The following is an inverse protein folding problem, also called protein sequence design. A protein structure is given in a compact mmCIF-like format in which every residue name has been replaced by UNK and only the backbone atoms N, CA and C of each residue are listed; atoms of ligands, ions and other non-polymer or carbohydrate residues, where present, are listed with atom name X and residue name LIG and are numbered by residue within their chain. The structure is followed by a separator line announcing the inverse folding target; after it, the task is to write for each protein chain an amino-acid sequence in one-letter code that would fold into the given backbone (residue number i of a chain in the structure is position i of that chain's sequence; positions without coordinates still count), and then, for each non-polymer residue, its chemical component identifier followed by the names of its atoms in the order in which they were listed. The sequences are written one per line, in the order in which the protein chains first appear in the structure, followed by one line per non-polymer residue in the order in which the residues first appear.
data_IF_941276909611
#
_entry.id   IF_941276909611
#
_cell.length_a   1.000
_cell.length_b   1.000
_cell.length_c   1.000
_cell.angle_alpha   90.00
_cell.angle_beta   90.00
_cell.angle_gamma   90.00
#
_symmetry.space_group_name_H-M   'P 1'
#
loop_
_entity.id
_entity.type
_entity.pdbx_description
1 polymer ?
#
# COMPACT_ATOMS: atom_id res chain seq x y z
N UNK A 1 -7.87 0.59 -14.66
CA UNK A 1 -7.78 0.85 -12.90
C UNK A 1 -6.66 2.00 -13.37
N UNK A 2 -7.24 3.39 -12.61
CA UNK A 2 -5.97 4.30 -12.65
C UNK A 2 -4.64 4.52 -11.26
N UNK A 3 -4.10 3.71 -11.34
CA UNK A 3 -2.25 4.01 -10.58
C UNK A 3 -2.42 5.86 -10.32
N UNK A 4 -3.22 6.05 -9.01
CA UNK A 4 -2.59 6.67 -8.54
C UNK A 4 -1.14 7.47 -8.08
N UNK A 5 -0.54 7.92 -9.41
CA UNK A 5 0.21 8.20 -9.36
C UNK A 5 0.69 9.80 -9.14
N UNK A 6 1.77 9.78 -8.11
CA UNK A 6 1.78 11.75 -7.60
C UNK A 6 1.73 13.11 -8.98
N UNK A 7 2.32 12.46 -9.60
CA UNK A 7 2.62 12.98 -10.95
C UNK A 7 0.85 13.61 -11.55
N UNK A 8 -0.27 12.89 -11.46
CA UNK A 8 -1.33 13.08 -11.73
C UNK A 8 -1.99 14.10 -11.28
N UNK A 9 -1.71 13.74 -9.42
CA UNK A 9 -1.80 14.93 -8.63
C UNK A 9 -1.48 16.25 -8.44
N UNK A 10 -0.11 15.83 -9.17
CA UNK A 10 0.90 17.46 -9.31
C UNK A 10 -0.36 18.15 -10.76
N UNK A 11 -0.68 17.35 -11.67
CA UNK A 11 -1.27 18.05 -12.83
C UNK A 11 -2.52 18.61 -12.80
N UNK A 12 -3.32 17.78 -11.52
CA UNK A 12 -4.75 18.46 -11.22
C UNK A 12 -4.74 19.46 -10.63
N UNK A 13 -3.81 19.36 -9.62
CA UNK A 13 -3.67 21.00 -8.65
C UNK A 13 -3.38 21.94 -9.38
N UNK A 14 -1.89 21.71 -10.40
CA UNK A 14 -1.83 22.78 -11.25
C UNK A 14 -2.62 23.31 -12.00
N UNK A 15 -3.56 22.27 -12.65
CA UNK A 15 -5.03 23.09 -13.53
C UNK A 15 -6.06 23.50 -12.28
N UNK A 16 -6.04 23.14 -11.44
CA UNK A 16 -7.13 23.68 -10.05
C UNK A 16 -6.91 25.24 -9.51
N UNK A 17 -5.39 25.25 -9.24
CA UNK A 17 -5.13 26.22 -9.39
C UNK A 17 -5.43 27.70 -9.89
N UNK A 18 -4.72 26.99 -11.65
CA UNK A 18 -4.85 28.02 -12.70
C UNK A 18 -5.98 28.09 -12.90
N UNK A 19 -7.42 26.61 -12.76
CA UNK A 19 -9.03 27.62 -13.09
C UNK A 19 -9.49 28.64 -11.46
N UNK A 20 -9.14 28.64 -10.21
CA UNK A 20 -8.99 29.42 -9.12
C UNK A 20 -8.75 30.54 -9.20
N UNK A 21 -7.98 31.30 -10.35
CA UNK A 21 -7.28 32.16 -10.60
C UNK A 21 -6.82 33.38 -9.48
N UNK A 22 -5.97 32.37 -8.77
CA UNK A 22 -5.28 32.85 -7.29
C UNK A 22 -6.02 32.92 -6.12
N UNK A 23 -7.54 32.45 -5.92
CA UNK A 23 -8.24 32.76 -5.01
C UNK A 23 -8.68 31.16 -4.70
N UNK A 24 -7.32 30.74 -4.16
CA UNK A 24 -7.32 29.19 -3.51
C UNK A 24 -6.86 29.98 -2.10
N UNK A 25 -7.88 29.11 -0.87
CA UNK A 25 -7.42 28.49 0.41
C UNK A 25 -6.25 28.05 0.36
N UNK A 26 -5.21 28.56 0.45
CA UNK A 26 -4.06 27.28 0.52
C UNK A 26 -4.15 26.59 1.64
N UNK A 27 -4.35 27.18 2.87
CA UNK A 27 -4.76 25.96 3.67
C UNK A 27 -5.84 24.57 3.97
N UNK A 28 -7.15 25.15 2.86
CA UNK A 28 -7.81 24.06 2.66
C UNK A 28 -6.99 22.97 1.47
N UNK A 29 -6.03 23.59 0.62
CA UNK A 29 -5.17 22.80 -0.05
C UNK A 29 -4.16 22.16 0.27
N UNK A 30 -3.85 22.65 1.41
CA UNK A 30 -2.30 22.03 2.20
C UNK A 30 -3.41 20.69 3.09
N UNK A 31 -4.16 21.14 3.55
CA UNK A 31 -4.84 20.02 4.54
C UNK A 31 -5.74 18.82 3.67
N UNK A 32 -6.17 18.89 1.77
CA UNK A 32 -6.77 18.16 0.97
C UNK A 32 -5.39 17.23 0.44
N UNK A 33 -4.02 17.99 0.33
CA UNK A 33 -2.97 17.23 0.25
C UNK A 33 -2.42 16.57 1.04
N UNK A 34 -2.59 16.53 2.61
CA UNK A 34 -2.07 16.14 3.65
C UNK A 34 -2.85 14.85 3.60
N UNK A 35 -4.02 15.05 3.46
CA UNK A 35 -4.79 13.92 3.49
C UNK A 35 -4.94 12.71 2.60
N UNK A 36 -4.46 13.42 1.07
CA UNK A 36 -4.34 12.24 0.06
C UNK A 36 -3.06 12.01 0.54
N UNK A 37 -2.07 12.37 1.06
CA UNK A 37 -1.12 11.68 1.01
C UNK A 37 -1.05 10.66 2.48
N UNK A 38 -1.96 10.91 3.66
CA UNK A 38 -1.82 10.40 4.30
C UNK A 38 -3.36 8.80 3.84
N UNK A 39 -4.31 8.97 2.93
CA UNK A 39 -4.60 7.90 2.35
C UNK A 39 -4.14 7.12 1.46
N UNK A 40 -2.97 7.79 0.45
CA UNK A 40 -2.46 6.81 0.04
C UNK A 40 -1.15 6.33 0.19
N UNK A 41 -0.83 6.64 1.32
CA UNK A 41 -0.14 5.80 2.46
C UNK A 41 -0.46 4.51 3.64
N UNK A 42 -1.92 4.60 3.79
CA UNK A 42 -2.29 3.66 3.94
C UNK A 42 -3.42 2.57 3.04
N UNK A 43 -3.67 3.19 1.85
CA UNK A 43 -3.90 2.09 0.77
C UNK A 43 -2.93 1.54 0.41
N UNK A 44 -1.40 2.37 0.50
CA UNK A 44 0.12 1.35 0.18
C UNK A 44 0.17 0.25 1.19
N UNK A 45 -0.17 1.07 2.57
CA UNK A 45 -0.09 0.12 3.59
C UNK A 45 -0.73 -1.11 3.75
N UNK A 46 -2.45 -1.05 3.43
CA UNK A 46 -3.09 -2.01 3.39
C UNK A 46 -2.32 -2.94 2.03
N UNK A 47 -2.52 -2.51 1.09
CA UNK A 47 -1.96 -3.59 0.02
C UNK A 47 -0.37 -4.56 0.43
N UNK A 48 0.62 -3.47 1.22
CA UNK A 48 1.96 -4.64 2.05
C UNK A 48 1.40 -5.66 2.83
N UNK A 49 0.07 -5.00 3.47
CA UNK A 49 -0.50 -5.77 4.28
C UNK A 49 -1.34 -6.99 3.68
N UNK A 50 -2.07 -6.68 2.89
CA UNK A 50 -2.61 -8.01 2.11
C UNK A 50 -1.55 -8.35 1.25
N UNK A 51 -0.28 -8.36 1.38
CA UNK A 51 0.61 -9.20 0.34
C UNK A 51 1.43 -10.15 1.33
N UNK A 52 1.23 -10.22 2.92
CA UNK A 52 1.55 -11.02 3.42
C UNK A 52 0.48 -12.19 4.17
N UNK A 53 -0.16 -11.92 3.93
CA UNK A 53 -1.01 -13.21 4.44
C UNK A 53 -0.93 -14.96 3.68
N UNK A 54 -0.16 -14.39 2.95
CA UNK A 54 -0.12 -15.96 2.23
C UNK A 54 1.32 -16.95 2.32
N UNK A 55 2.24 -15.92 2.71
CA UNK A 55 3.73 -15.97 2.89
C UNK A 55 4.11 -16.92 4.40
N UNK A 56 3.24 -16.53 5.70
CA UNK A 56 3.28 -17.34 6.54
C UNK A 56 2.53 -19.08 6.12
N UNK A 57 1.61 -19.06 5.43
CA UNK A 57 0.98 -20.56 5.47
C UNK A 57 2.20 -21.03 4.34
N UNK A 58 2.82 -20.49 3.54
CA UNK A 58 3.74 -20.88 2.79
C UNK A 58 5.17 -21.56 3.55
N UNK A 59 5.27 -21.01 4.41
CA UNK A 59 6.38 -21.26 5.60
C UNK A 59 6.24 -22.48 6.58
N UNK A 60 4.51 -22.00 7.37
CA UNK A 60 3.89 -23.46 7.60
C UNK A 60 4.59 -24.46 7.01
N UNK A 61 3.60 -24.49 5.87
CA UNK A 61 3.41 -25.76 5.33
C UNK A 61 5.00 -26.18 5.02
N UNK A 62 6.10 -25.48 4.28
CA UNK A 62 7.70 -25.86 4.24
C UNK A 62 7.92 -26.59 5.34
N UNK A 63 7.63 -25.67 6.88
CA UNK A 63 7.93 -26.25 8.25
C UNK A 63 7.48 -28.07 8.55
N UNK A 64 6.06 -28.22 8.04
CA UNK A 64 5.77 -29.17 8.28
C UNK A 64 5.83 -30.35 7.66
N UNK A 65 6.58 -29.89 6.06
CA UNK A 65 6.92 -31.21 5.22
C UNK A 65 8.30 -31.55 5.67
N UNK A 66 9.24 -30.84 6.44
CA UNK A 66 10.30 -30.95 6.76
C UNK A 66 10.62 -31.87 7.92
N UNK A 67 9.65 -31.54 9.11
CA UNK A 67 9.13 -32.26 11.01
C UNK A 67 8.58 -33.60 10.13
N UNK A 68 7.96 -33.67 8.98
CA UNK A 68 7.09 -34.76 9.05
C UNK A 68 8.52 -36.22 8.08
N UNK A 69 9.39 -35.29 7.47
CA UNK A 69 10.49 -36.72 6.75
C UNK A 69 11.49 -37.02 8.14
N UNK A 70 11.64 -35.83 9.48
CA UNK A 70 12.53 -36.06 10.16
C UNK A 70 11.93 -37.22 11.41
N UNK A 71 10.54 -37.35 11.43
CA UNK A 71 9.65 -38.03 12.11
C UNK A 71 9.69 -39.38 11.93
N UNK A 72 9.57 -39.41 10.43
CA UNK A 72 9.30 -41.24 9.74
C UNK A 72 11.18 -41.77 9.89
N UNK A 73 12.16 -40.67 9.97
CA UNK A 73 13.46 -41.27 9.90
C UNK A 73 14.00 -41.78 11.58
N UNK A 74 13.11 -41.52 12.49
CA UNK A 74 13.67 -41.80 13.68
C UNK A 74 12.81 -43.21 13.91
N UNK A 75 12.49 -43.62 13.61
CA UNK A 75 11.68 -45.16 13.52
C UNK A 75 12.51 -46.34 12.55
N UNK A 76 13.46 -46.55 12.43
CA UNK A 76 14.02 -47.62 12.13
C UNK A 76 15.19 -47.95 12.90
#
# INVERSE_FOLDING_TARGET
MRGKNPDELLRQLRRAVKLLNGTVNLISLAEDIFHWCQENNELLNHHRRQQRPTEFIRIRWALEYYQAGDDDNEKD
#
